data_IF_730403066258
#
_entry.id   IF_730403066258
#
_cell.length_a   1.000
_cell.length_b   1.000
_cell.length_c   1.000
_cell.angle_alpha   90.00
_cell.angle_beta   90.00
_cell.angle_gamma   90.00
#
_symmetry.space_group_name_H-M   'P 1'
#
loop_
_entity.id
_entity.type
_entity.pdbx_description
1 polymer ?
#
# COMPACT_ATOMS: atom_id res chain seq x y z
N UNK A 1 10.46 -1.45 -16.78
CA UNK A 1 9.35 -2.53 -15.97
C UNK A 1 8.25 -1.96 -15.07
N UNK A 2 6.95 -2.35 -14.81
CA UNK A 2 6.29 -1.64 -13.85
C UNK A 2 6.55 -2.28 -12.59
N UNK A 3 7.04 -2.14 -11.26
CA UNK A 3 6.42 -2.42 -10.21
C UNK A 3 5.37 -2.34 -9.55
N UNK A 4 4.96 -3.16 -8.75
CA UNK A 4 3.59 -2.30 -8.24
C UNK A 4 3.78 -2.43 -6.41
N UNK A 5 3.37 -1.38 -5.97
CA UNK A 5 3.91 -1.14 -5.08
C UNK A 5 2.57 -0.55 -4.19
N UNK A 6 2.26 -0.96 -2.77
CA UNK A 6 1.35 -1.08 -1.42
C UNK A 6 1.65 0.15 -0.99
N UNK A 7 1.10 1.40 -1.35
CA UNK A 7 1.27 2.20 -0.32
C UNK A 7 0.19 2.62 0.67
N UNK A 8 0.61 1.72 1.55
CA UNK A 8 -0.12 1.50 2.28
C UNK A 8 0.67 1.22 4.10
N UNK A 9 0.37 1.92 5.28
CA UNK A 9 0.93 1.29 6.84
C UNK A 9 -0.02 -0.39 6.89
N UNK A 10 -1.05 -0.24 6.34
CA UNK A 10 -1.82 -1.27 6.97
C UNK A 10 -1.56 -2.27 6.42
N UNK A 11 -1.73 -3.18 8.00
CA UNK A 11 -0.50 -4.64 7.84
C UNK A 11 -1.98 -5.66 7.07
N UNK A 12 -3.52 -4.89 7.69
CA UNK A 12 -4.53 -6.03 7.40
C UNK A 12 -4.96 -5.74 5.09
N UNK A 13 -4.10 -4.45 5.28
CA UNK A 13 -4.27 -3.97 3.34
C UNK A 13 -3.55 -4.62 2.47
N UNK A 14 -1.56 -5.45 3.59
CA UNK A 14 -1.13 -6.31 2.92
C UNK A 14 -1.25 -7.37 2.97
N UNK A 15 -2.03 -8.34 3.97
CA UNK A 15 -2.89 -9.66 3.95
C UNK A 15 -3.73 -9.71 2.86
N UNK A 16 -4.44 -8.82 2.89
CA UNK A 16 -5.61 -8.62 1.61
C UNK A 16 -5.18 -8.74 0.34
N UNK A 17 -4.25 -7.80 -0.33
CA UNK A 17 -3.63 -8.02 -1.46
C UNK A 17 -2.41 -9.58 -2.14
N UNK A 18 -1.79 -9.79 -0.40
CA UNK A 18 -1.11 -10.93 -0.74
C UNK A 18 -2.13 -12.09 -1.38
N UNK A 19 -3.46 -12.36 -1.24
CA UNK A 19 -4.30 -13.11 -1.62
C UNK A 19 -4.20 -13.00 -2.91
N UNK A 20 -3.77 -11.85 -3.79
CA UNK A 20 -4.16 -12.00 -4.80
C UNK A 20 -2.96 -12.76 -5.97
N UNK A 21 -2.13 -13.76 -5.02
CA UNK A 21 -0.77 -13.85 -5.48
C UNK A 21 0.02 -12.78 -7.16
N UNK A 22 -0.16 -11.98 -6.65
CA UNK A 22 0.61 -10.85 -6.98
C UNK A 22 2.30 -10.29 -6.40
N UNK A 23 3.48 -10.19 -6.74
CA UNK A 23 4.32 -9.54 -6.29
C UNK A 23 4.17 -7.65 -6.23
N UNK A 24 4.51 -7.53 -4.80
CA UNK A 24 4.37 -6.35 -4.65
C UNK A 24 5.52 -6.09 -3.68
N UNK A 25 5.65 -4.45 -3.17
CA UNK A 25 6.25 -4.04 -2.17
C UNK A 25 5.28 -3.41 -1.54
N UNK A 26 5.75 -3.13 0.19
CA UNK A 26 5.21 -2.26 0.81
C UNK A 26 5.69 -0.82 1.43
N UNK A 27 5.17 0.31 0.85
CA UNK A 27 5.87 1.27 1.34
C UNK A 27 4.81 2.28 2.45
N UNK A 28 4.99 2.69 3.76
CA UNK A 28 4.40 3.67 4.33
C UNK A 28 4.48 4.46 3.89
N UNK A 29 3.12 4.97 3.01
CA UNK A 29 3.19 7.08 3.05
C UNK A 29 3.85 7.77 3.85
N UNK A 30 4.32 8.95 3.32
CA UNK A 30 5.37 10.17 4.51
C UNK A 30 3.86 11.16 3.97
N UNK A 31 2.96 11.19 4.40
CA UNK A 31 1.78 11.86 4.10
C UNK A 31 0.94 12.85 5.07
N UNK A 32 0.33 14.18 5.23
CA UNK A 32 -0.60 14.25 5.84
C UNK A 32 -2.08 14.19 5.28
N UNK A 33 -2.93 13.46 5.83
CA UNK A 33 -4.09 13.34 4.96
C UNK A 33 -5.21 13.89 5.84
N UNK A 34 -5.00 15.50 6.41
CA UNK A 34 -5.71 15.87 7.21
C UNK A 34 -6.75 16.44 5.91
N UNK A 35 -8.21 16.49 5.99
CA UNK A 35 -9.40 17.23 5.13
C UNK A 35 -8.94 18.51 4.68
N UNK A 36 -8.89 18.82 3.55
CA UNK A 36 -8.93 20.81 3.50
C UNK A 36 -9.73 20.99 3.13
N UNK A 37 -10.54 22.00 4.17
CA UNK A 37 -11.95 22.30 3.73
C UNK A 37 -11.86 23.46 2.40
#
# INVERSE_FOLDING_TARGET
MIELVLASGSPRRSDILSGLGLRFSVVVPRIDETPKA
#
